data_IF_756262684211
#
_entry.id   IF_756262684211
#
_cell.length_a   1.000
_cell.length_b   1.000
_cell.length_c   1.000
_cell.angle_alpha   90.00
_cell.angle_beta   90.00
_cell.angle_gamma   90.00
#
_symmetry.space_group_name_H-M   'P 1'
#
loop_
_entity.id
_entity.type
_entity.pdbx_description
1 polymer ?
#
# COMPACT_ATOMS: atom_id res chain seq x y z
N UNK A 1 -14.59 -9.29 25.21
CA UNK A 1 -13.71 -9.44 25.35
C UNK A 1 -13.39 -9.31 24.92
N UNK A 2 -13.31 -8.58 24.72
CA UNK A 2 -12.83 -8.71 24.34
C UNK A 2 -12.01 -8.55 24.32
N UNK A 3 -12.46 -8.09 25.00
CA UNK A 3 -11.53 -7.78 25.10
C UNK A 3 -10.65 -8.12 24.79
N UNK A 4 -10.64 -8.12 24.80
CA UNK A 4 -9.79 -8.61 24.36
C UNK A 4 -9.27 -8.69 23.73
N UNK A 5 -9.82 -9.00 23.50
CA UNK A 5 -8.52 -8.52 22.60
C UNK A 5 -8.48 -7.80 22.60
N UNK A 6 -8.20 -7.23 22.98
CA UNK A 6 -7.72 -5.97 22.68
C UNK A 6 -6.90 -5.81 22.94
N UNK A 7 -6.70 -5.98 24.05
CA UNK A 7 -5.08 -5.73 24.18
C UNK A 7 -4.59 -6.11 23.54
N UNK A 8 -4.98 -7.32 22.81
CA UNK A 8 -4.16 -8.13 21.45
C UNK A 8 -3.83 -6.63 20.64
N UNK A 9 -2.80 -6.92 19.87
CA UNK A 9 -2.34 -6.33 18.89
C UNK A 9 -3.11 -6.08 17.56
N UNK A 10 -3.34 -5.00 16.96
CA UNK A 10 -4.28 -5.21 15.99
C UNK A 10 -4.02 -5.99 14.85
N UNK A 11 -4.42 -6.80 14.37
CA UNK A 11 -4.08 -7.38 12.94
C UNK A 11 -4.62 -6.38 12.13
N UNK A 12 -4.46 -5.35 11.65
CA UNK A 12 -4.43 -4.60 10.87
C UNK A 12 -3.01 -3.68 10.51
N UNK A 13 -3.22 -3.48 9.41
CA UNK A 13 -2.24 -2.73 8.28
C UNK A 13 -3.40 -1.60 8.15
N UNK A 14 -2.61 -0.49 7.45
CA UNK A 14 -3.18 0.72 6.26
C UNK A 14 -2.39 1.10 5.93
N UNK A 15 -2.60 1.90 4.89
CA UNK A 15 -2.28 3.31 4.07
C UNK A 15 -2.39 4.41 4.66
N UNK A 16 -1.30 5.13 4.63
CA UNK A 16 -1.57 6.66 4.83
C UNK A 16 -1.38 7.66 3.43
N UNK A 17 -2.31 8.52 2.99
CA UNK A 17 -1.92 8.97 1.88
C UNK A 17 -0.83 10.36 2.20
N UNK A 18 -0.27 10.74 1.52
CA UNK A 18 1.11 11.55 2.20
C UNK A 18 0.76 12.87 1.21
N UNK A 19 0.91 12.41 -0.34
CA UNK A 19 0.89 13.35 -1.56
C UNK A 19 -0.16 12.62 -2.57
N UNK A 20 -1.04 13.49 -3.32
CA UNK A 20 -1.75 12.83 -3.74
C UNK A 20 -3.66 12.84 -3.49
N UNK A 21 -3.95 12.18 -4.41
CA UNK A 21 -5.97 12.30 -4.47
C UNK A 21 -6.23 11.99 -3.08
N UNK A 22 -5.32 11.17 -2.23
CA UNK A 22 -6.00 10.53 -1.08
C UNK A 22 -4.96 11.07 0.26
N UNK A 23 -3.95 12.50 0.33
CA UNK A 23 -3.53 13.23 1.02
C UNK A 23 -4.26 13.11 2.24
N UNK A 24 -3.76 12.71 3.62
CA UNK A 24 -4.54 12.60 4.50
C UNK A 24 -4.99 11.46 5.40
N UNK A 25 -5.98 10.42 3.94
CA UNK A 25 -6.71 9.38 4.20
C UNK A 25 -5.90 8.61 4.99
N UNK A 26 -6.64 7.75 5.47
CA UNK A 26 -6.38 6.38 6.23
C UNK A 26 -6.82 5.38 5.69
N UNK A 27 -6.22 4.49 5.28
CA UNK A 27 -6.91 3.25 4.07
C UNK A 27 -6.90 1.72 4.94
N UNK A 28 -7.65 1.59 5.75
CA UNK A 28 -7.77 0.03 6.30
C UNK A 28 -7.13 -0.63 5.27
N UNK A 29 -6.19 -1.71 6.22
CA UNK A 29 -5.81 -2.51 5.22
C UNK A 29 -5.76 -4.10 6.40
N UNK A 30 -7.05 -5.07 6.48
CA UNK A 30 -6.86 -5.65 7.74
C UNK A 30 -5.74 -7.07 7.09
N UNK A 31 -5.89 -7.59 7.94
CA UNK A 31 -5.25 -9.51 7.86
C UNK A 31 -5.73 -9.97 6.67
N UNK A 32 -5.26 -10.65 5.90
CA UNK A 32 -5.90 -11.62 4.38
C UNK A 32 -6.45 -10.52 3.48
N UNK A 33 -6.33 -9.26 3.76
CA UNK A 33 -7.26 -8.39 2.54
C UNK A 33 -5.98 -8.01 1.93
N UNK A 34 -6.40 -7.82 0.66
CA UNK A 34 -5.35 -7.16 -0.44
C UNK A 34 -6.00 -5.85 -0.72
N UNK A 35 -5.10 -4.57 -1.22
CA UNK A 35 -5.86 -3.29 -1.77
C UNK A 35 -4.90 -3.52 -3.21
N UNK A 36 -5.92 -3.43 -4.14
CA UNK A 36 -5.44 -3.36 -5.81
C UNK A 36 -5.53 -2.22 -6.14
N UNK A 37 -4.60 -1.15 -6.45
CA UNK A 37 -4.42 -0.10 -6.61
C UNK A 37 -4.45 0.07 -8.02
N UNK A 38 -4.71 1.38 -9.28
CA UNK A 38 -4.98 1.01 -10.28
C UNK A 38 -5.73 2.30 -10.57
N UNK A 39 -5.77 2.81 -12.04
CA UNK A 39 -5.93 3.98 -12.71
C UNK A 39 -7.55 3.25 -12.78
N UNK A 40 -7.75 1.84 -13.59
CA UNK A 40 -9.15 1.37 -13.78
C UNK A 40 -10.06 1.52 -12.90
N UNK A 41 -11.30 1.81 -13.05
CA UNK A 41 -12.62 1.59 -12.14
C UNK A 41 -13.29 0.07 -11.79
N UNK A 42 -12.36 -0.80 -12.78
CA UNK A 42 -12.71 -2.12 -12.65
C UNK A 42 -11.32 -2.87 -11.72
N UNK A 43 -11.91 -3.73 -10.80
CA UNK A 43 -11.15 -4.83 -10.68
C UNK A 43 -9.69 -4.28 -9.42
N UNK A 44 -10.32 -2.94 -9.11
CA UNK A 44 -9.35 -2.16 -7.91
C UNK A 44 -9.84 -1.36 -6.78
N UNK A 45 -9.43 -1.62 -5.97
CA UNK A 45 -9.92 -1.54 -4.65
C UNK A 45 -9.86 0.17 -4.13
N UNK A 46 -8.77 0.70 -5.03
CA UNK A 46 -8.30 2.37 -4.75
C UNK A 46 -7.91 2.43 -6.02
N UNK A 47 -8.63 3.66 -6.40
CA UNK A 47 -8.33 4.16 -8.06
C UNK A 47 -7.29 5.43 -7.77
N UNK A 48 -6.64 5.61 -8.43
CA UNK A 48 -5.79 6.75 -8.75
C UNK A 48 -5.69 7.35 -10.26
N UNK A 49 -6.30 8.33 -10.00
CA UNK A 49 -6.80 8.89 -11.66
C UNK A 49 -5.57 10.09 -12.38
N UNK A 50 -4.43 9.11 -12.53
CA UNK A 50 -3.08 9.63 -13.34
C UNK A 50 -2.52 8.99 -14.32
N UNK A 51 -2.13 9.78 -15.52
CA UNK A 51 -1.77 9.14 -16.74
C UNK A 51 -0.95 8.01 -16.36
N UNK A 52 -0.02 8.39 -15.15
CA UNK A 52 1.51 7.30 -14.89
C UNK A 52 0.94 6.29 -14.12
N UNK A 53 -0.26 6.48 -13.31
CA UNK A 53 -0.85 4.95 -12.90
C UNK A 53 -1.45 3.99 -14.05
N UNK A 54 -0.53 2.97 -14.05
CA UNK A 54 -1.10 1.78 -14.99
C UNK A 54 -2.81 1.24 -14.62
N UNK A 55 -3.57 0.84 -15.14
CA UNK A 55 -5.24 -0.04 -15.32
C UNK A 55 -5.03 -0.35 -13.96
N UNK A 56 -3.89 -2.16 -14.05
CA UNK A 56 -3.88 -2.44 -12.26
C UNK A 56 -2.03 -1.95 -12.09
N UNK A 57 -1.93 -1.24 -11.31
CA UNK A 57 -0.50 -0.94 -10.79
C UNK A 57 -0.18 -1.68 -10.04
N UNK A 58 -0.05 -1.99 -8.72
CA UNK A 58 0.10 -2.87 -7.94
C UNK A 58 -0.78 -3.07 -6.95
N UNK A 59 -0.30 -4.45 -5.95
CA UNK A 59 -0.83 -4.66 -5.45
C UNK A 59 -0.25 -4.69 -3.89
N UNK A 60 -1.01 -4.76 -2.62
CA UNK A 60 -0.43 -4.62 -1.04
C UNK A 60 -1.38 -5.04 -0.76
N UNK A 61 -0.73 -6.30 0.38
CA UNK A 61 -1.44 -6.75 1.75
C UNK A 61 -0.37 -6.71 2.29
N UNK A 62 -1.28 -6.85 3.88
CA UNK A 62 -0.31 -6.98 5.28
C UNK A 62 0.04 -8.28 5.99
N UNK A 63 0.99 -8.42 6.50
CA UNK A 63 1.44 -9.56 7.15
C UNK A 63 1.55 -9.18 8.92
N UNK A 64 0.72 -9.59 9.75
CA UNK A 64 1.06 -9.21 11.09
C UNK A 64 1.74 -9.99 11.54
N UNK A 65 2.12 -10.60 11.46
CA UNK A 65 3.36 -11.86 11.73
C UNK A 65 4.74 -11.11 11.56
N UNK A 66 4.58 -10.34 10.21
CA UNK A 66 5.93 -10.09 9.90
C UNK A 66 5.97 -8.70 10.50
N UNK A 67 4.74 -7.95 10.69
CA UNK A 67 4.73 -6.48 10.57
C UNK A 67 4.88 -5.84 9.66
N UNK A 68 4.90 -6.63 8.42
CA UNK A 68 5.28 -6.06 6.70
C UNK A 68 4.27 -5.86 6.05
N UNK A 69 4.61 -5.14 5.22
CA UNK A 69 3.34 -5.06 3.95
C UNK A 69 4.14 -5.97 2.93
N UNK A 70 3.60 -6.57 1.81
CA UNK A 70 3.78 -6.86 0.64
C UNK A 70 3.22 -6.46 -0.24
N UNK A 71 4.16 -6.06 -1.17
CA UNK A 71 3.98 -5.40 -2.53
C UNK A 71 4.39 -6.09 -3.56
N UNK A 72 3.47 -6.06 -4.76
CA UNK A 72 3.60 -6.57 -6.13
C UNK A 72 3.31 -5.06 -6.85
N UNK A 73 4.62 -4.78 -7.55
CA UNK A 73 4.13 -4.23 -8.63
C UNK A 73 4.19 -4.72 -10.34
N UNK A 74 3.19 -4.38 -10.83
CA UNK A 74 2.94 -5.07 -12.19
C UNK A 74 2.23 -3.63 -13.13
N UNK A 75 2.98 -2.35 -13.10
CA UNK A 75 3.14 -1.53 -13.35
C UNK A 75 3.82 -1.07 -14.57
N UNK A 76 3.77 -0.43 -15.56
CA UNK A 76 4.65 0.05 -16.46
C UNK A 76 5.39 1.25 -16.15
N UNK A 77 5.14 2.08 -14.66
CA UNK A 77 5.65 3.74 -14.57
C UNK A 77 6.58 3.29 -12.91
N UNK A 78 6.12 2.02 -12.34
CA UNK A 78 6.68 1.32 -10.71
C UNK A 78 5.97 1.63 -9.83
N UNK A 79 6.53 1.45 -8.78
CA UNK A 79 6.51 1.55 -7.38
C UNK A 79 7.86 1.81 -6.98
N UNK A 80 7.97 2.87 -6.47
CA UNK A 80 9.33 3.56 -5.96
C UNK A 80 9.22 3.75 -4.21
N UNK A 81 10.99 3.47 -3.85
CA UNK A 81 10.88 4.09 -2.71
C UNK A 81 11.58 5.37 -2.72
N UNK A 82 11.99 6.20 -1.31
CA UNK A 82 12.38 7.48 -1.28
C UNK A 82 13.72 7.89 -1.76
N UNK A 83 14.46 7.02 -1.89
CA UNK A 83 15.61 6.61 -2.19
C UNK A 83 15.73 6.76 -3.68
N UNK A 84 14.61 6.14 -4.29
CA UNK A 84 14.68 6.11 -5.51
C UNK A 84 14.62 4.62 -6.69
N UNK A 85 14.94 4.14 -5.27
CA UNK A 85 14.61 2.19 -5.67
C UNK A 85 14.07 1.34 -6.40
N UNK A 86 13.27 1.31 -7.38
CA UNK A 86 12.22 0.98 -7.92
C UNK A 86 12.34 -0.68 -7.41
N UNK A 87 11.07 -0.82 -7.37
CA UNK A 87 10.86 -2.26 -6.75
C UNK A 87 10.79 -3.11 -7.51
N UNK A 88 11.25 -4.42 -7.90
CA UNK A 88 11.21 -5.32 -9.32
C UNK A 88 10.20 -5.67 -9.30
N UNK A 89 9.40 -5.56 -10.94
CA UNK A 89 8.33 -5.93 -11.08
C UNK A 89 7.52 -6.99 -11.23
N UNK A 90 6.56 -7.57 -10.73
CA UNK A 90 6.16 -8.99 -10.47
C UNK A 90 6.83 -9.80 -9.99
N UNK A 91 7.33 -9.44 -8.51
CA UNK A 91 8.15 -10.14 -7.56
C UNK A 91 7.60 -9.13 -6.20
N UNK A 92 7.42 -10.23 -5.09
CA UNK A 92 6.90 -9.93 -4.02
C UNK A 92 7.93 -9.10 -3.38
N UNK A 93 7.80 -7.96 -3.04
CA UNK A 93 9.11 -6.85 -1.83
C UNK A 93 8.12 -6.96 -0.39
N UNK A 94 9.07 -7.22 -0.42
CA UNK A 94 8.24 -6.71 1.76
C UNK A 94 9.11 -5.70 2.24
N UNK A 95 8.00 -4.79 2.94
CA UNK A 95 8.51 -3.54 3.28
C UNK A 95 8.40 -3.54 4.72
N UNK A 96 8.80 -3.26 5.56
CA UNK A 96 8.79 -2.90 7.04
C UNK A 96 7.71 -1.70 7.21
N UNK A 97 6.75 -2.19 8.23
CA UNK A 97 5.91 -0.65 8.29
C UNK A 97 6.29 0.41 8.76
N UNK A 98 5.87 1.78 8.22
CA UNK A 98 6.63 3.06 8.13
C UNK A 98 7.39 3.58 6.99
N UNK A 99 7.79 2.63 5.92
CA UNK A 99 8.04 2.79 4.34
C UNK A 99 7.35 3.58 3.66
N UNK A 100 7.69 4.84 2.98
CA UNK A 100 6.75 5.19 2.24
C UNK A 100 6.98 4.76 1.21
N UNK A 101 6.50 4.67 0.08
CA UNK A 101 6.12 4.38 -1.09
C UNK A 101 5.31 5.57 -2.34
N UNK A 102 6.55 5.45 -3.17
CA UNK A 102 5.60 6.39 -4.18
C UNK A 102 5.06 5.27 -5.37
N UNK A 103 3.96 5.65 -6.13
CA UNK A 103 3.24 5.04 -7.04
C UNK A 103 3.04 5.62 -8.16
N UNK A 104 3.63 5.22 -9.63
CA UNK A 104 3.74 5.92 -10.50
C UNK A 104 5.14 7.54 -10.63
N UNK A 105 4.80 7.98 -9.96
CA UNK A 105 5.38 8.82 -10.15
C UNK A 105 5.44 10.01 -8.63
N UNK A 106 5.79 10.79 -8.41
CA UNK A 106 5.81 11.40 -7.33
C UNK A 106 4.58 12.61 -6.56
N UNK A 107 3.65 12.17 -7.38
CA UNK A 107 2.13 13.17 -7.01
C UNK A 107 1.13 11.57 -6.45
N UNK A 108 1.72 10.62 -6.33
CA UNK A 108 1.07 9.40 -5.36
C UNK A 108 2.07 9.08 -4.55
N UNK A 109 2.24 9.38 -3.19
CA UNK A 109 2.70 9.04 -2.04
C UNK A 109 2.32 8.70 -0.90
N UNK A 110 2.53 7.24 -0.85
CA UNK A 110 1.53 6.51 0.73
C UNK A 110 3.07 6.09 1.51
N UNK A 111 2.21 6.47 2.81
CA UNK A 111 2.99 5.74 3.73
C UNK A 111 2.19 3.94 4.71
N UNK A 112 2.98 3.08 4.50
CA UNK A 112 3.05 1.92 5.19
C UNK A 112 2.71 1.89 6.42
N UNK A 113 1.21 1.76 7.10
CA UNK A 113 1.07 2.26 8.21
C UNK A 113 1.93 1.52 9.10
N UNK A 114 2.30 2.20 10.24
CA UNK A 114 2.81 1.46 11.08
C UNK A 114 2.19 1.46 13.16
N UNK A 115 1.02 0.42 13.00
CA UNK A 115 0.97 0.28 14.70
C UNK A 115 1.55 0.58 15.74
N UNK A 116 0.88 0.99 16.55
CA UNK A 116 1.53 1.38 17.69
C UNK A 116 1.40 -0.22 18.55
#
# INVERSE_FOLDING_TARGET
SAVKASASKPKKGYLEGVRGEYTGALIPLEEGMKIRIGRSQENNDLILNSVKISRHHCIIDYDSKRGQYRVVDYSSNGVYLPDGTRLERKKQTWLNAGTTIIIGNEENVFKLGKSK
#
